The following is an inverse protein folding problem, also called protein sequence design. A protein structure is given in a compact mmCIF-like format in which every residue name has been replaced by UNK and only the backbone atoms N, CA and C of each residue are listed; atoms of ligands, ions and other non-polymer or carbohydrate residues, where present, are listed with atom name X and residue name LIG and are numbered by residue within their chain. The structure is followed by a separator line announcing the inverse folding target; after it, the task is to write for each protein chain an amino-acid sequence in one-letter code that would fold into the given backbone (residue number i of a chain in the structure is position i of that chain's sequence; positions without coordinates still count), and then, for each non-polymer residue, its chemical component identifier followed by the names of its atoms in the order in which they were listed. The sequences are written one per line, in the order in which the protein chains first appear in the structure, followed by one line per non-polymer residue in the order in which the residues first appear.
data_IF_333486479023
#
_entry.id   IF_333486479023
#
_cell.length_a   1.000
_cell.length_b   1.000
_cell.length_c   1.000
_cell.angle_alpha   90.00
_cell.angle_beta   90.00
_cell.angle_gamma   90.00
#
_symmetry.space_group_name_H-M   'P 1'
#
loop_
_entity.id
_entity.type
_entity.pdbx_description
1 polymer ?
#
# COMPACT_ATOMS: atom_id res chain seq x y z
N UNK A 1 -3.85 28.44 -0.77
CA UNK A 1 -3.77 27.37 0.14
C UNK A 1 -2.52 26.26 -0.36
N UNK A 2 -1.66 25.70 0.36
CA UNK A 2 -0.42 25.28 0.48
C UNK A 2 -1.26 23.81 -0.02
N UNK A 3 -1.20 23.29 -0.56
CA UNK A 3 -0.89 21.57 -0.41
C UNK A 3 -0.30 21.08 0.51
N UNK A 4 -0.74 19.94 1.65
CA UNK A 4 -0.10 19.57 2.38
C UNK A 4 1.50 18.56 1.54
N UNK A 5 2.50 19.69 1.44
CA UNK A 5 3.67 18.82 1.30
C UNK A 5 4.17 17.10 1.70
N UNK A 6 3.55 15.98 0.92
CA UNK A 6 3.82 14.84 1.21
C UNK A 6 5.44 15.08 1.85
N UNK A 7 5.82 14.18 3.29
CA UNK A 7 7.47 14.11 2.91
C UNK A 7 7.83 12.94 1.52
N UNK A 8 7.23 12.14 1.24
CA UNK A 8 7.02 11.34 0.03
C UNK A 8 6.70 11.11 -0.95
N UNK A 9 7.79 11.08 -2.01
CA UNK A 9 7.06 10.81 -3.36
C UNK A 9 6.04 9.61 -3.49
N UNK A 10 4.45 10.13 -4.18
CA UNK A 10 4.00 9.58 -3.89
C UNK A 10 3.66 8.65 -5.37
N UNK A 11 3.47 7.19 -5.56
CA UNK A 11 3.57 6.83 -6.64
C UNK A 11 1.83 6.63 -7.43
N UNK A 12 1.13 6.12 -6.61
CA UNK A 12 -0.66 6.11 -6.66
C UNK A 12 -1.59 6.41 -5.78
N UNK A 13 -2.43 7.00 -5.96
CA UNK A 13 -3.40 7.45 -5.09
C UNK A 13 -4.87 5.99 -5.50
N UNK A 14 -5.50 6.25 -4.23
CA UNK A 14 -6.66 4.93 -4.03
C UNK A 14 -7.85 5.64 -3.26
N UNK A 15 -8.76 6.46 -4.17
CA UNK A 15 -10.16 6.56 -3.96
C UNK A 15 -10.79 6.46 -2.31
N UNK A 16 -12.20 7.48 -1.98
CA UNK A 16 -12.46 6.45 -1.03
C UNK A 16 -13.38 5.24 -1.74
N UNK A 17 -13.88 5.56 -2.88
CA UNK A 17 -14.27 4.18 -3.30
C UNK A 17 -13.86 3.20 -3.86
N UNK A 18 -12.42 3.27 -3.26
CA UNK A 18 -11.68 2.30 -3.83
C UNK A 18 -10.97 2.39 -5.40
N UNK A 19 -10.97 3.22 -6.18
CA UNK A 19 -10.97 3.52 -7.67
C UNK A 19 -8.94 4.03 -7.62
N UNK A 20 -8.23 3.58 -8.07
CA UNK A 20 -6.76 3.56 -8.34
C UNK A 20 -6.32 4.25 -9.56
N UNK A 21 -5.57 5.98 -9.19
CA UNK A 21 -5.37 6.57 -10.09
C UNK A 21 -4.21 6.18 -10.31
N UNK A 22 -3.43 6.01 -11.58
CA UNK A 22 -1.95 5.61 -11.77
C UNK A 22 -1.65 3.91 -10.90
N UNK A 23 -2.54 3.03 -11.94
CA UNK A 23 -1.94 1.18 -11.09
C UNK A 23 -0.62 0.95 -11.62
N UNK A 24 0.07 1.29 -12.47
CA UNK A 24 1.16 0.99 -13.77
C UNK A 24 2.25 1.10 -12.32
N UNK A 25 2.62 1.81 -11.34
CA UNK A 25 3.49 1.71 -10.12
C UNK A 25 3.45 0.49 -9.54
N UNK A 26 1.93 0.44 -8.67
CA UNK A 26 1.82 -0.40 -7.93
C UNK A 26 1.97 -2.29 -8.47
N UNK A 27 1.89 -2.52 -9.67
CA UNK A 27 1.74 -3.49 -10.60
C UNK A 27 3.22 -3.58 -11.08
N UNK A 28 3.84 -2.61 -11.13
CA UNK A 28 6.19 -2.52 -10.98
C UNK A 28 6.36 -3.14 -10.06
N UNK A 29 5.60 -2.35 -8.85
CA UNK A 29 6.21 -2.87 -7.25
C UNK A 29 6.34 -4.09 -7.32
N UNK A 30 5.30 -4.84 -7.81
CA UNK A 30 4.82 -6.35 -6.85
C UNK A 30 5.04 -7.02 -7.97
N UNK A 31 5.47 -7.00 -9.59
CA UNK A 31 6.20 -7.26 -10.25
C UNK A 31 7.98 -7.37 -9.73
N UNK A 32 8.21 -6.47 -9.45
CA UNK A 32 9.96 -6.54 -9.29
C UNK A 32 10.06 -7.35 -7.63
N UNK A 33 8.97 -7.42 -6.91
CA UNK A 33 9.27 -8.08 -5.46
C UNK A 33 9.03 -9.72 -6.08
N UNK A 34 8.34 -10.45 -7.01
CA UNK A 34 8.31 -11.81 -7.25
C UNK A 34 9.65 -11.81 -8.19
N UNK A 35 10.21 -11.33 -8.94
CA UNK A 35 11.77 -11.07 -9.43
C UNK A 35 12.56 -10.55 -8.28
N UNK A 36 12.90 -10.36 -6.87
CA UNK A 36 13.35 -10.22 -6.04
C UNK A 36 14.30 -9.15 -6.21
N UNK A 37 13.55 -8.18 -6.97
CA UNK A 37 14.07 -7.03 -6.83
C UNK A 37 13.67 -6.14 -5.46
N UNK A 38 14.87 -5.49 -5.32
CA UNK A 38 14.65 -4.64 -4.04
C UNK A 38 13.65 -3.16 -4.66
N UNK A 39 12.69 -2.54 -4.04
CA UNK A 39 12.03 -1.33 -4.32
C UNK A 39 11.34 -0.74 -2.94
N UNK A 40 10.76 0.36 -3.72
CA UNK A 40 9.86 0.65 -2.43
C UNK A 40 8.29 1.27 -3.18
N UNK A 41 7.47 1.87 -2.85
CA UNK A 41 6.01 2.09 -3.51
C UNK A 41 5.50 3.48 -2.18
N UNK A 42 5.14 4.02 -2.44
CA UNK A 42 4.12 4.74 -1.23
C UNK A 42 2.60 5.27 -1.66
N UNK A 43 1.64 5.18 -1.88
CA UNK A 43 0.15 5.04 -2.16
C UNK A 43 -0.29 5.95 -1.08
N UNK A 44 -0.79 6.75 -1.77
CA UNK A 44 -2.01 7.62 -0.93
C UNK A 44 -3.72 6.61 -0.80
N UNK A 45 -3.92 6.61 0.22
CA UNK A 45 -5.20 5.92 0.41
C UNK A 45 -6.37 6.64 0.99
N UNK A 46 -7.60 7.04 0.40
CA UNK A 46 -8.70 8.23 1.10
C UNK A 46 -9.51 7.12 2.00
N UNK A 47 -10.05 7.59 3.49
CA UNK A 47 -10.87 7.08 3.99
C UNK A 47 -12.58 7.60 3.31
N UNK A 48 -13.66 6.76 3.50
CA UNK A 48 -14.56 7.20 3.65
C UNK A 48 -14.74 8.23 3.69
N UNK A 49 -14.39 8.90 4.56
CA UNK A 49 -14.48 10.49 5.41
C UNK A 49 -13.51 11.57 4.23
N UNK A 50 -12.96 10.67 3.58
CA UNK A 50 -11.94 11.55 2.25
C UNK A 50 -10.58 11.86 3.44
N UNK A 51 -10.29 11.33 4.36
CA UNK A 51 -9.47 11.72 5.01
C UNK A 51 -7.80 10.86 4.27
N UNK A 52 -6.87 11.40 3.88
CA UNK A 52 -5.59 10.82 3.34
C UNK A 52 -4.46 9.74 4.59
N UNK A 53 -4.41 8.48 3.88
CA UNK A 53 -3.44 7.50 4.82
C UNK A 53 -2.56 7.70 3.87
N UNK A 54 -1.39 7.20 3.64
CA UNK A 54 -0.30 6.76 3.17
C UNK A 54 0.23 5.14 4.19
N UNK A 55 0.11 4.52 2.21
CA UNK A 55 0.62 3.22 2.33
C UNK A 55 1.94 3.12 1.80
N UNK A 56 3.03 3.13 2.70
CA UNK A 56 4.52 2.86 2.07
C UNK A 56 5.10 1.39 2.43
N UNK A 57 5.15 0.61 1.14
CA UNK A 57 5.75 -0.34 1.15
C UNK A 57 7.44 -0.29 0.90
N UNK A 58 7.93 -1.39 1.42
CA UNK A 58 9.63 -1.49 0.96
C UNK A 58 9.64 -3.02 1.01
N UNK A 59 10.27 -3.53 -0.01
CA UNK A 59 11.04 -4.67 -0.15
C UNK A 59 12.66 -4.72 -0.48
N UNK A 60 13.22 -5.73 1.02
CA UNK A 60 14.65 -5.63 0.89
C UNK A 60 15.30 -6.44 -0.24
N UNK A 61 14.60 -7.23 -0.63
CA UNK A 61 15.06 -8.73 -1.79
C UNK A 61 14.58 -9.73 -0.61
N UNK A 62 14.33 -9.73 0.48
CA UNK A 62 13.64 -10.70 1.58
C UNK A 62 12.77 -10.35 2.39
N UNK A 63 12.41 -9.11 2.72
CA UNK A 63 11.06 -9.13 3.60
C UNK A 63 10.74 -7.88 2.78
N UNK A 64 9.29 -7.57 3.17
CA UNK A 64 8.54 -6.56 2.59
C UNK A 64 7.86 -5.89 3.92
N UNK A 65 8.28 -4.87 4.32
CA UNK A 65 7.95 -3.70 5.05
C UNK A 65 7.21 -2.99 4.84
N UNK A 66 5.99 -2.57 5.67
CA UNK A 66 4.99 -1.99 5.61
C UNK A 66 4.84 -0.84 6.76
N UNK A 67 4.35 -0.01 6.39
CA UNK A 67 3.66 1.44 7.23
C UNK A 67 2.76 2.11 6.70
N UNK A 68 1.68 2.07 7.59
CA UNK A 68 0.56 2.67 7.51
C UNK A 68 0.90 3.67 8.07
N UNK A 69 0.84 5.26 7.53
CA UNK A 69 0.57 6.41 8.42
C UNK A 69 -0.44 6.99 7.89
N UNK A 70 -1.33 7.12 9.03
CA UNK A 70 -2.63 7.50 9.37
C UNK A 70 -2.30 8.83 10.28
N UNK A 71 -1.84 9.76 10.85
CA UNK A 71 -1.31 10.54 11.67
C UNK A 71 -1.88 11.57 10.94
N UNK A 72 -2.43 11.97 9.66
CA UNK A 72 -3.19 13.10 9.73
C UNK A 72 -4.75 12.93 9.41
N UNK A 73 -5.20 11.87 9.95
CA UNK A 73 -6.51 11.32 10.04
C UNK A 73 -7.63 11.59 11.29
N UNK A 74 -8.48 11.26 11.54
CA UNK A 74 -8.90 11.27 12.91
C UNK A 74 -8.29 10.16 14.10
N UNK A 75 -7.66 8.79 13.47
CA UNK A 75 -7.20 7.68 13.82
C UNK A 75 -5.94 8.14 14.53
N UNK A 76 -5.35 9.01 14.34
CA UNK A 76 -3.94 9.56 14.43
C UNK A 76 -3.04 8.45 14.69
N UNK A 77 -2.35 7.19 13.69
CA UNK A 77 -1.93 6.33 14.33
C UNK A 77 -1.42 6.27 13.21
N UNK A 78 0.30 5.45 13.43
CA UNK A 78 1.18 4.91 12.14
C UNK A 78 1.60 3.80 13.16
N UNK A 79 0.95 2.50 12.00
CA UNK A 79 1.13 0.99 12.15
C UNK A 79 2.56 0.53 11.30
N UNK A 80 3.23 -0.23 12.07
CA UNK A 80 4.23 -0.86 11.16
C UNK A 80 4.13 -2.51 11.07
N UNK A 81 4.47 -2.94 10.04
CA UNK A 81 4.58 -4.55 9.86
C UNK A 81 5.19 -4.71 9.00
N UNK A 82 5.68 -6.44 9.15
CA UNK A 82 6.61 -6.79 8.26
C UNK A 82 6.73 -8.27 8.16
N UNK A 83 6.54 -8.63 7.00
CA UNK A 83 6.24 -10.19 6.31
C UNK A 83 7.48 -10.36 5.23
N UNK A 84 7.30 -11.76 5.10
CA UNK A 84 8.08 -12.24 3.99
C UNK A 84 7.35 -12.77 2.68
N UNK A 85 6.17 -12.69 2.78
CA UNK A 85 5.47 -12.98 1.09
C UNK A 85 4.42 -12.11 1.21
N UNK A 86 4.46 -11.92 0.33
CA UNK A 86 2.31 -11.40 -0.45
C UNK A 86 1.97 -12.34 -1.33
N UNK A 87 0.50 -12.52 -1.58
CA UNK A 87 -0.60 -13.02 -2.20
C UNK A 87 -1.17 -11.42 -3.09
N UNK A 88 -1.51 -11.83 -4.45
CA UNK A 88 -2.55 -10.79 -4.98
C UNK A 88 -3.86 -11.59 -5.19
N UNK A 89 -4.54 -11.32 -4.88
CA UNK A 89 -5.97 -11.92 -4.56
C UNK A 89 -7.12 -11.51 -5.36
N UNK A 90 -8.22 -11.38 -6.26
CA UNK A 90 -9.19 -10.79 -7.29
C UNK A 90 -10.23 -11.36 -6.10
N UNK A 91 -10.44 -10.84 -5.80
CA UNK A 91 -12.57 -10.65 -4.75
C UNK A 91 -13.26 -10.17 -6.07
N UNK A 92 -13.85 -10.58 -6.89
CA UNK A 92 -15.07 -10.24 -7.54
C UNK A 92 -14.24 -8.82 -8.13
N UNK A 93 -14.74 -7.30 -8.17
CA UNK A 93 -13.63 -6.49 -8.81
C UNK A 93 -12.81 -6.08 -7.95
N UNK A 94 -12.25 -6.50 -7.02
CA UNK A 94 -11.23 -5.96 -5.58
C UNK A 94 -9.97 -6.31 -6.36
N UNK A 95 -8.90 -5.85 -6.16
CA UNK A 95 -7.80 -6.72 -6.34
C UNK A 95 -7.43 -6.16 -4.75
N UNK A 96 -6.38 -7.43 -4.17
CA UNK A 96 -5.79 -7.33 -2.64
C UNK A 96 -4.72 -7.86 -2.77
N UNK A 97 -3.87 -7.21 -2.15
CA UNK A 97 -2.74 -7.52 -1.65
C UNK A 97 -2.32 -8.02 -0.37
N UNK A 98 -2.08 -8.96 -0.37
CA UNK A 98 -2.24 -9.18 1.10
C UNK A 98 -0.85 -10.09 2.06
N UNK A 99 0.12 -9.22 2.49
CA UNK A 99 1.15 -10.00 3.51
C UNK A 99 1.24 -10.79 4.27
N UNK A 100 1.86 -11.76 4.25
CA UNK A 100 2.47 -12.89 5.14
C UNK A 100 3.33 -12.86 5.40
N UNK A 101 3.80 -13.52 6.52
CA UNK A 101 4.77 -14.09 7.51
C UNK A 101 4.74 -15.22 7.12
N UNK A 102 5.85 -15.95 6.61
CA UNK A 102 5.55 -17.56 6.06
C UNK A 102 3.78 -18.03 5.33
N UNK A 103 3.10 -18.31 6.15
CA UNK A 103 1.64 -18.81 6.01
C UNK A 103 0.74 -18.06 6.80
N UNK A 104 1.35 -16.94 7.51
CA UNK A 104 0.73 -16.53 8.64
C UNK A 104 0.02 -15.30 8.01
N UNK A 105 -0.94 -15.01 7.90
CA UNK A 105 -1.31 -13.40 7.17
C UNK A 105 -1.07 -12.75 8.65
N UNK A 106 -0.69 -10.99 7.79
CA UNK A 106 -0.47 -10.42 8.91
C UNK A 106 -1.88 -9.23 8.46
N UNK A 107 -1.57 -8.59 7.15
CA UNK A 107 -2.58 -7.40 6.92
C UNK A 107 -2.44 -7.35 5.47
N UNK A 108 -3.76 -6.47 4.97
CA UNK A 108 -3.77 -6.14 3.88
C UNK A 108 -2.57 -4.73 3.36
N UNK A 109 -1.59 -5.02 2.33
CA UNK A 109 -1.23 -4.00 2.00
C UNK A 109 -2.03 -2.80 0.97
N UNK A 110 -2.36 -3.37 0.13
CA UNK A 110 -3.06 -2.41 -1.02
C UNK A 110 -4.24 -3.11 -1.01
N UNK A 111 -5.51 -2.39 -1.18
CA UNK A 111 -6.59 -3.02 -1.79
C UNK A 111 -7.56 -1.56 -2.58
N UNK A 112 -7.58 -2.63 -3.66
CA UNK A 112 -8.48 -1.34 -4.57
C UNK A 112 -9.54 -2.04 -5.66
N UNK A 113 -10.31 -1.28 -6.77
CA UNK A 113 -11.30 -1.66 -7.93
C UNK A 113 -10.84 -1.76 -8.45
N UNK A 114 -10.78 -2.76 -9.70
CA UNK A 114 -10.67 -2.92 -11.20
C UNK A 114 -11.66 -2.68 -12.03
#
# INVERSE_FOLDING_TARGET
MSEPMFKYSISSIISSVGIIDYEEPVLIFFNNVLLGTSGYINVIVFTIEGEPQIRMITYDGKNIKYVLDSSKTSTGVIINYTGNRFTKEKNGSRIEYNLYQNNRFITNLLSYRN
#
